data_IF_850797502534
#
_entry.id   IF_850797502534
#
_cell.length_a   1.000
_cell.length_b   1.000
_cell.length_c   1.000
_cell.angle_alpha   90.00
_cell.angle_beta   90.00
_cell.angle_gamma   90.00
#
_symmetry.space_group_name_H-M   'P 1'
#
loop_
_entity.id
_entity.type
_entity.pdbx_description
1 polymer ?
#
# COMPACT_ATOMS: atom_id res chain seq x y z
N UNK A 1 10.80 12.68 -20.69
CA UNK A 1 9.98 12.01 -20.66
C UNK A 1 10.31 10.80 -18.92
N UNK A 2 11.47 10.41 -18.86
CA UNK A 2 11.89 9.92 -17.64
C UNK A 2 10.96 10.41 -15.98
N UNK A 3 11.53 11.84 -16.33
CA UNK A 3 11.10 12.83 -14.92
C UNK A 3 9.12 12.67 -14.81
N UNK A 4 8.75 12.51 -15.60
CA UNK A 4 7.30 12.44 -15.85
C UNK A 4 6.83 11.44 -14.85
N UNK A 5 7.81 10.13 -15.28
CA UNK A 5 7.18 8.76 -14.43
C UNK A 5 7.35 8.55 -13.18
N UNK A 6 8.63 9.28 -12.80
CA UNK A 6 9.39 9.44 -11.76
C UNK A 6 8.24 10.16 -10.59
N UNK A 7 7.64 11.51 -10.93
CA UNK A 7 7.14 12.28 -10.65
C UNK A 7 5.64 11.56 -10.66
N UNK A 8 5.21 10.51 -11.63
CA UNK A 8 3.91 9.82 -10.97
C UNK A 8 3.68 8.44 -10.16
N UNK A 9 4.93 8.59 -10.46
CA UNK A 9 5.21 7.27 -8.95
C UNK A 9 4.78 8.19 -7.82
N UNK A 10 6.05 9.20 -7.56
CA UNK A 10 6.21 9.16 -6.36
C UNK A 10 4.79 10.08 -5.62
N UNK A 11 4.30 10.38 -6.58
CA UNK A 11 2.54 11.21 -6.44
C UNK A 11 1.49 10.12 -5.86
N UNK A 12 1.49 8.62 -6.22
CA UNK A 12 1.29 7.84 -6.34
C UNK A 12 1.48 7.45 -5.17
N UNK A 13 2.73 7.31 -4.83
CA UNK A 13 3.02 7.01 -3.38
C UNK A 13 2.15 7.87 -2.49
N UNK A 14 3.06 8.77 -2.40
CA UNK A 14 2.50 10.24 -1.88
C UNK A 14 0.77 9.92 -1.33
N UNK A 15 0.18 9.73 -2.63
CA UNK A 15 -1.46 10.28 -2.33
C UNK A 15 -1.72 8.75 -2.00
N UNK A 16 -1.51 7.50 -1.75
CA UNK A 16 -1.67 6.15 -0.97
C UNK A 16 -1.14 6.25 -0.29
N UNK A 17 0.02 6.66 0.83
CA UNK A 17 0.70 6.48 1.55
C UNK A 17 -0.36 7.53 2.93
N UNK A 18 -1.31 8.25 2.67
CA UNK A 18 -2.12 8.55 3.95
C UNK A 18 -2.42 7.01 5.03
N UNK A 19 -1.79 7.10 5.95
CA UNK A 19 -2.15 5.73 6.39
C UNK A 19 -3.60 6.11 6.92
N UNK A 20 -4.04 6.36 7.22
CA UNK A 20 -5.87 7.02 7.07
C UNK A 20 -6.75 6.13 6.30
N UNK A 21 -6.54 6.00 5.30
CA UNK A 21 -6.35 5.44 3.75
C UNK A 21 -6.67 4.16 3.70
N UNK A 22 -5.50 3.35 4.13
CA UNK A 22 -5.00 1.92 4.09
C UNK A 22 -6.12 1.22 5.67
N UNK A 23 -5.99 2.37 6.67
CA UNK A 23 -6.49 1.95 7.57
C UNK A 23 -8.05 1.81 7.56
N UNK A 24 -9.15 2.99 6.78
CA UNK A 24 -10.44 3.13 6.71
C UNK A 24 -10.52 1.62 5.48
N UNK A 25 -9.53 1.63 4.33
CA UNK A 25 -9.53 0.13 3.47
C UNK A 25 -10.13 -1.24 4.20
N UNK A 26 -8.70 -1.19 5.04
CA UNK A 26 -8.77 -2.45 6.01
C UNK A 26 -9.74 -2.54 7.15
N UNK A 27 -10.01 -1.54 7.43
CA UNK A 27 -11.49 -1.88 8.59
C UNK A 27 -12.77 -1.78 8.12
N UNK A 28 -12.80 -1.64 6.48
CA UNK A 28 -14.03 -1.49 5.64
C UNK A 28 -13.92 -3.12 5.20
N UNK A 29 -12.88 -3.40 5.08
CA UNK A 29 -12.37 -4.93 4.38
C UNK A 29 -12.31 -6.08 4.74
N UNK A 30 -11.91 -5.76 6.18
CA UNK A 30 -11.88 -6.83 7.26
C UNK A 30 -12.71 -6.59 8.15
N UNK A 31 -13.70 -7.77 8.46
CA UNK A 31 -14.29 -8.05 9.46
C UNK A 31 -13.31 -8.93 10.57
N UNK A 32 -12.94 -7.62 11.88
CA UNK A 32 -12.20 -8.57 12.47
C UNK A 32 -13.28 -8.77 13.94
N UNK A 33 -12.99 -9.87 14.17
CA UNK A 33 -14.08 -10.47 15.48
C UNK A 33 -13.42 -9.87 16.30
N UNK A 34 -14.06 -9.28 17.98
CA UNK A 34 -14.62 -8.36 18.94
C UNK A 34 -13.21 -8.89 20.15
N UNK A 35 -13.14 -9.56 19.98
CA UNK A 35 -11.63 -9.81 21.04
C UNK A 35 -10.36 -8.49 20.30
N UNK A 36 -10.38 -7.74 21.11
CA UNK A 36 -10.07 -6.51 21.19
C UNK A 36 -8.23 -6.79 21.19
N UNK A 37 -7.46 -7.81 21.38
CA UNK A 37 -5.97 -7.49 21.69
C UNK A 37 -5.59 -8.47 20.36
N UNK A 38 -6.29 -9.44 20.09
CA UNK A 38 -6.44 -10.66 19.12
C UNK A 38 -6.68 -9.94 17.55
N UNK A 39 -7.94 -8.84 17.89
CA UNK A 39 -7.64 -8.57 16.34
C UNK A 39 -7.56 -7.21 16.24
N UNK A 40 -6.66 -6.91 17.23
CA UNK A 40 -5.26 -5.19 16.97
C UNK A 40 -4.05 -5.92 16.34
N UNK A 41 -3.55 -6.48 16.96
CA UNK A 41 -2.45 -7.01 15.71
C UNK A 41 -3.14 -7.49 14.46
N UNK A 42 -3.83 -8.68 14.77
CA UNK A 42 -4.13 -9.26 12.97
C UNK A 42 -4.61 -7.94 11.92
N UNK A 43 -5.51 -6.66 12.66
CA UNK A 43 -5.79 -5.61 12.03
C UNK A 43 -4.07 -4.96 11.63
N UNK A 44 -3.49 -4.32 12.17
CA UNK A 44 -2.16 -4.33 12.27
C UNK A 44 -0.88 -4.62 11.65
N UNK A 45 -0.56 -6.30 11.24
CA UNK A 45 -0.47 -6.92 10.13
C UNK A 45 -0.77 -6.92 8.88
N UNK A 46 -2.51 -6.73 8.98
CA UNK A 46 -2.61 -6.84 7.74
C UNK A 46 -2.44 -5.41 6.77
N UNK A 47 -2.41 -4.13 7.61
CA UNK A 47 -2.33 -2.66 7.22
C UNK A 47 -0.60 -2.91 6.73
N UNK A 48 0.32 -3.53 7.42
CA UNK A 48 1.29 -3.61 6.97
C UNK A 48 1.59 -4.57 5.93
N UNK A 49 0.60 -5.79 5.48
CA UNK A 49 0.83 -6.40 4.66
C UNK A 49 0.40 -5.78 2.94
N UNK A 50 -0.84 -4.75 3.60
CA UNK A 50 -1.02 -4.35 2.36
C UNK A 50 -0.38 -3.29 1.59
N UNK A 51 0.09 -2.29 2.71
CA UNK A 51 1.33 -1.44 2.17
C UNK A 51 2.42 -2.29 1.78
N UNK A 52 3.11 -3.21 2.35
CA UNK A 52 4.24 -4.60 1.71
C UNK A 52 3.66 -4.88 -0.02
N UNK A 53 2.25 -4.68 -0.51
CA UNK A 53 1.74 -5.47 -1.79
C UNK A 53 1.96 -3.90 -2.42
N UNK A 54 1.29 -2.56 -2.02
CA UNK A 54 1.50 -1.61 -2.50
C UNK A 54 3.00 -1.27 -3.30
N UNK A 55 4.29 -1.56 -2.36
CA UNK A 55 5.55 -1.09 -2.58
C UNK A 55 6.12 -2.36 -3.56
N UNK A 56 5.38 -3.64 -3.73
CA UNK A 56 6.07 -4.53 -4.29
C UNK A 56 5.55 -4.46 -5.92
N UNK A 57 4.01 -3.93 -5.89
CA UNK A 57 3.50 -3.63 -7.33
C UNK A 57 4.44 -2.43 -7.46
N UNK A 58 4.48 -1.12 -6.95
CA UNK A 58 5.17 0.46 -7.22
C UNK A 58 6.75 -0.72 -7.76
N UNK A 59 7.61 -1.10 -6.79
CA UNK A 59 8.80 -1.95 -7.60
C UNK A 59 8.82 -2.55 -8.46
N UNK A 60 7.86 -3.86 -8.66
CA UNK A 60 7.37 -4.32 -9.97
C UNK A 60 7.46 -3.30 -11.26
N UNK A 61 6.73 -2.68 -11.31
CA UNK A 61 5.63 -1.46 -12.13
C UNK A 61 7.51 -0.73 -12.50
N UNK A 62 8.09 -0.12 -11.41
CA UNK A 62 9.67 0.78 -11.82
C UNK A 62 10.69 -0.30 -12.78
N UNK A 63 10.59 -1.76 -11.87
CA UNK A 63 11.69 -2.45 -12.78
C UNK A 63 11.11 -3.07 -14.39
N UNK A 64 10.06 -3.06 -14.51
CA UNK A 64 9.49 -3.68 -15.72
C UNK A 64 9.46 -2.41 -16.93
N UNK A 65 8.98 -1.11 -16.41
CA UNK A 65 9.52 -0.10 -17.18
C UNK A 65 10.92 0.59 -17.77
N UNK A 66 11.70 0.45 -16.51
CA UNK A 66 12.92 0.47 -16.53
C UNK A 66 13.96 -0.12 -17.28
N UNK A 67 13.45 -1.62 -17.73
CA UNK A 67 13.71 -2.67 -18.58
C UNK A 67 13.62 -2.90 -20.17
N UNK A 68 12.05 -2.30 -19.97
CA UNK A 68 11.69 -1.93 -21.29
C UNK A 68 12.04 -0.99 -22.22
N UNK A 69 12.62 -0.17 -22.02
CA UNK A 69 12.86 0.83 -22.35
C UNK A 69 14.34 1.46 -22.42
#
# INVERSE_FOLDING_TARGET
>A
MKIIVFISLVTIEMLFLPDAFIYMFVKYFIPISDDGEYAMDSFELTVLLVKALMCAVGAGVAITLFRTH
#
